data_IF_067182623204
#
_entry.id   IF_067182623204
#
_cell.length_a   1.000
_cell.length_b   1.000
_cell.length_c   1.000
_cell.angle_alpha   90.00
_cell.angle_beta   90.00
_cell.angle_gamma   90.00
#
_symmetry.space_group_name_H-M   'P 1'
#
loop_
_entity.id
_entity.type
_entity.pdbx_description
1 polymer ?
#
# COMPACT_ATOMS: atom_id res chain seq x y z
N UNK A 1 6.58 7.61 8.44
CA UNK A 1 5.49 7.60 7.54
C UNK A 1 4.92 6.45 6.82
N UNK A 2 3.72 6.54 7.04
CA UNK A 2 3.00 5.24 6.40
C UNK A 2 2.99 5.16 4.74
N UNK A 3 4.05 4.07 4.38
CA UNK A 3 5.11 3.61 3.63
C UNK A 3 4.63 3.97 2.10
N UNK A 4 4.53 5.29 1.63
CA UNK A 4 4.76 5.39 0.02
C UNK A 4 3.22 6.12 -0.06
N UNK A 5 2.14 6.62 1.09
CA UNK A 5 1.05 7.31 0.62
C UNK A 5 1.24 8.85 -0.17
N UNK A 6 0.75 8.72 -1.38
CA UNK A 6 1.01 10.15 -2.09
C UNK A 6 0.13 10.65 -0.67
N UNK A 7 0.39 12.16 -0.27
CA UNK A 7 -0.71 13.67 0.34
C UNK A 7 -1.75 13.61 -0.50
N UNK A 8 -1.66 13.79 -1.42
CA UNK A 8 -2.77 13.97 -2.50
C UNK A 8 -3.54 13.45 -2.50
N UNK A 9 -3.24 12.06 -2.73
CA UNK A 9 -4.49 11.03 -3.00
C UNK A 9 -5.14 10.92 -1.49
N UNK A 10 -4.18 10.84 -0.65
CA UNK A 10 -4.98 10.62 1.08
C UNK A 10 -5.69 11.51 0.96
N UNK A 11 -5.44 12.72 0.78
CA UNK A 11 -6.43 14.22 0.90
C UNK A 11 -8.09 13.94 -0.06
N UNK A 12 -7.76 13.12 -0.74
CA UNK A 12 -9.01 13.13 -1.59
C UNK A 12 -9.88 11.81 -0.82
N UNK A 13 -8.87 10.77 -0.17
CA UNK A 13 -9.61 10.25 1.25
C UNK A 13 -10.37 11.30 2.29
N UNK A 14 -9.63 12.40 2.85
CA UNK A 14 -10.18 13.31 3.91
C UNK A 14 -11.56 14.06 3.10
N UNK A 15 -11.32 14.61 2.05
CA UNK A 15 -12.40 14.97 1.01
C UNK A 15 -13.59 14.37 0.91
N UNK A 16 -13.39 12.91 0.40
CA UNK A 16 -14.69 11.75 0.69
C UNK A 16 -15.43 11.79 1.98
N UNK A 17 -14.71 11.42 3.27
CA UNK A 17 -14.90 11.57 4.55
C UNK A 17 -15.53 13.13 5.15
N UNK A 18 -14.95 13.65 4.34
CA UNK A 18 -15.79 14.97 5.46
C UNK A 18 -16.90 15.20 4.75
N UNK A 19 -17.18 15.01 3.32
CA UNK A 19 -18.82 14.81 2.52
C UNK A 19 -19.72 14.16 3.56
N UNK A 20 -19.08 12.93 4.08
CA UNK A 20 -20.43 12.34 5.11
C UNK A 20 -20.54 12.77 6.33
N UNK A 21 -19.56 13.32 6.45
CA UNK A 21 -19.46 14.16 8.42
C UNK A 21 -19.94 14.86 8.79
N UNK A 22 -20.33 15.95 7.31
CA UNK A 22 -20.94 16.98 6.92
C UNK A 22 -22.27 17.08 7.07
N UNK A 23 -22.81 15.92 7.20
CA UNK A 23 -24.41 15.40 7.65
C UNK A 23 -24.50 15.27 9.12
N UNK A 24 -23.49 15.09 10.13
CA UNK A 24 -23.85 15.15 11.51
C UNK A 24 -24.15 15.85 12.11
N UNK A 25 -24.51 16.21 13.49
CA UNK A 25 -24.87 17.47 14.18
C UNK A 25 -23.73 17.85 14.38
N UNK A 26 -23.50 18.89 14.52
CA UNK A 26 -22.07 19.69 14.37
C UNK A 26 -21.29 19.36 16.19
N UNK A 27 -22.21 18.84 17.23
CA UNK A 27 -21.52 18.35 18.33
C UNK A 27 -20.85 17.36 18.28
N UNK A 28 -21.67 16.41 17.17
CA UNK A 28 -20.95 15.05 17.26
C UNK A 28 -19.35 14.91 16.38
N UNK A 29 -19.61 15.98 15.48
CA UNK A 29 -18.80 16.38 14.25
C UNK A 29 -17.73 16.33 15.28
N UNK A 30 -17.73 17.51 16.51
CA UNK A 30 -16.55 17.84 16.96
C UNK A 30 -16.36 17.11 17.72
N UNK A 31 -16.40 16.22 18.40
CA UNK A 31 -16.42 14.96 19.34
C UNK A 31 -15.86 14.51 18.56
N UNK A 32 -15.91 13.73 17.01
CA UNK A 32 -15.33 12.82 16.40
C UNK A 32 -14.34 13.28 15.81
N UNK A 33 -14.18 14.81 15.93
CA UNK A 33 -12.93 15.61 14.93
C UNK A 33 -12.43 16.21 15.98
N UNK A 34 -12.12 16.78 17.19
CA UNK A 34 -11.49 17.67 17.89
C UNK A 34 -10.90 18.19 17.31
N UNK A 35 -9.63 18.07 16.61
CA UNK A 35 -8.21 18.23 15.94
C UNK A 35 -8.62 19.19 14.81
N UNK A 36 -9.99 18.85 13.96
CA UNK A 36 -10.23 19.46 12.68
C UNK A 36 -9.39 18.84 11.95
N UNK A 37 -8.95 17.78 11.89
CA UNK A 37 -8.40 16.92 10.53
C UNK A 37 -9.06 16.79 9.46
N UNK A 38 -10.60 16.98 9.22
CA UNK A 38 -11.44 16.43 8.04
C UNK A 38 -11.67 18.34 7.40
N UNK A 39 -11.19 19.10 8.31
CA UNK A 39 -10.96 20.71 7.38
C UNK A 39 -9.81 21.11 7.48
N UNK A 40 -8.43 20.18 7.73
CA UNK A 40 -7.07 20.51 7.37
C UNK A 40 -6.22 19.76 6.15
N UNK A 41 -6.08 20.28 5.12
CA UNK A 41 -5.55 19.89 3.90
C UNK A 41 -4.47 18.73 4.19
N UNK A 42 -4.65 17.79 3.74
CA UNK A 42 -3.20 16.83 3.84
C UNK A 42 -2.27 16.84 2.93
N UNK A 43 -0.93 17.63 3.34
CA UNK A 43 0.31 17.94 2.19
C UNK A 43 0.79 17.55 2.17
N UNK A 44 1.68 16.51 3.41
CA UNK A 44 2.74 15.75 3.77
C UNK A 44 2.88 14.41 4.18
N UNK A 45 3.98 14.24 4.88
CA UNK A 45 3.92 12.14 5.70
C UNK A 45 3.21 12.41 7.14
N UNK A 46 3.49 14.00 7.36
CA UNK A 46 3.02 13.93 9.00
C UNK A 46 1.10 14.08 8.88
N UNK A 47 0.83 14.73 7.75
CA UNK A 47 -0.87 14.81 7.47
C UNK A 47 -1.62 13.46 7.41
N UNK A 48 -0.69 12.78 6.48
CA UNK A 48 -0.97 11.00 6.26
C UNK A 48 -0.80 10.47 7.19
N UNK A 49 0.29 10.37 8.34
CA UNK A 49 0.29 9.77 9.71
C UNK A 49 -1.09 9.99 10.59
N UNK A 50 -1.38 11.68 10.56
CA UNK A 50 -2.86 11.98 11.38
C UNK A 50 -4.00 11.19 10.86
N UNK A 51 -3.83 11.08 9.55
CA UNK A 51 -4.95 10.65 8.93
C UNK A 51 -5.21 9.46 9.22
N UNK A 52 -4.00 8.32 8.96
CA UNK A 52 -4.01 6.99 9.27
C UNK A 52 -4.63 6.61 10.66
N UNK A 53 -3.86 7.64 11.60
CA UNK A 53 -4.07 7.19 13.12
C UNK A 53 -5.66 7.52 13.69
N UNK A 54 -6.44 8.20 12.41
CA UNK A 54 -7.40 8.17 12.63
C UNK A 54 -8.82 7.64 12.97
N UNK A 55 -9.97 7.79 13.22
CA UNK A 55 -11.07 6.95 12.94
C UNK A 55 -12.01 7.09 11.48
N UNK A 56 -11.54 8.24 11.15
CA UNK A 56 -12.01 8.98 9.51
C UNK A 56 -11.28 7.62 8.35
N UNK A 57 -10.55 7.06 8.78
CA UNK A 57 -9.80 6.24 7.94
C UNK A 57 -10.04 4.39 8.18
N UNK A 58 -10.87 4.32 9.10
CA UNK A 58 -11.54 3.33 9.28
C UNK A 58 -12.82 3.28 8.27
N UNK A 59 -12.29 1.99 7.39
CA UNK A 59 -13.59 1.56 6.54
C UNK A 59 -14.71 2.31 5.76
N UNK A 60 -15.14 3.41 4.88
CA UNK A 60 -16.12 3.58 4.05
C UNK A 60 -16.11 2.41 3.04
N UNK A 61 -17.41 1.83 2.85
CA UNK A 61 -18.04 0.88 2.18
C UNK A 61 -17.53 1.03 1.17
N UNK A 62 -17.24 0.25 -0.05
CA UNK A 62 -16.75 0.01 -1.05
C UNK A 62 -18.25 -0.22 -1.93
N UNK A 63 -18.44 0.07 -3.53
CA UNK A 63 -19.31 -0.10 -4.39
C UNK A 63 -19.24 -1.55 -4.09
N UNK A 64 -20.54 -1.99 -4.63
CA UNK A 64 -20.86 -3.49 -4.46
C UNK A 64 -20.06 -4.37 -5.66
N UNK A 65 -19.79 -3.53 -7.07
CA UNK A 65 -19.38 -3.98 -8.05
C UNK A 65 -17.91 -4.40 -7.81
N UNK A 66 -17.01 -3.76 -6.77
CA UNK A 66 -16.08 -4.32 -6.39
C UNK A 66 -15.82 -5.51 -5.14
N UNK A 67 -17.19 -5.97 -5.11
CA UNK A 67 -17.05 -6.92 -3.99
C UNK A 67 -17.25 -8.35 -4.72
N UNK A 68 -16.24 -9.12 -5.33
CA UNK A 68 -16.46 -10.39 -5.84
C UNK A 68 -15.11 -11.59 -4.99
N UNK A 69 -16.04 -11.69 -4.30
CA UNK A 69 -15.66 -13.38 -2.94
C UNK A 69 -16.05 -14.84 -3.37
N UNK A 70 -15.38 -15.79 -3.63
CA UNK A 70 -16.20 -16.77 -4.01
C UNK A 70 -15.31 -17.36 -2.70
N UNK A 71 -16.51 -18.06 -2.02
CA UNK A 71 -16.28 -18.87 -0.61
C UNK A 71 -15.44 -20.58 -0.88
N UNK A 72 -15.14 -21.15 -0.12
CA UNK A 72 -13.97 -21.90 -0.10
C UNK A 72 -15.70 -23.12 -0.15
N UNK A 73 -15.73 -24.38 -1.53
CA UNK A 73 -16.68 -25.01 -1.40
C UNK A 73 -16.49 -26.06 -0.25
N UNK A 74 -17.53 -25.38 0.65
CA UNK A 74 -17.65 -26.21 2.08
C UNK A 74 -18.60 -27.56 1.38
N UNK A 75 -17.88 -29.15 1.38
CA UNK A 75 -18.62 -30.01 1.49
C UNK A 75 -19.62 -30.46 0.83
N UNK A 76 -20.18 -29.82 -0.34
CA UNK A 76 -21.61 -30.09 -1.01
C UNK A 76 -20.55 -30.98 -2.59
N UNK A 77 -21.29 -32.07 -2.22
CA UNK A 77 -20.83 -33.37 -3.58
C UNK A 77 -21.83 -33.09 -4.97
N UNK A 78 -20.51 -31.84 -5.57
CA UNK A 78 -21.45 -31.95 -6.74
C UNK A 78 -20.04 -32.17 -8.13
N UNK A 79 -20.22 -32.55 -9.02
CA UNK A 79 -19.27 -33.02 -9.97
C UNK A 79 -18.62 -31.89 -10.78
N UNK A 80 -17.21 -31.72 -10.61
CA UNK A 80 -16.80 -30.84 -11.06
C UNK A 80 -16.86 -30.19 -12.57
N UNK A 81 -17.36 -29.36 -12.82
CA UNK A 81 -17.57 -28.08 -13.78
C UNK A 81 -15.61 -27.47 -14.70
N UNK A 82 -15.64 -27.62 -15.44
CA UNK A 82 -14.20 -27.57 -15.90
C UNK A 82 -13.58 -27.00 -15.39
N UNK A 83 -11.76 -26.92 -14.62
CA UNK A 83 -11.38 -26.00 -14.26
C UNK A 83 -10.68 -25.18 -15.29
N UNK A 84 -11.69 -23.21 -14.64
CA UNK A 84 -11.12 -22.54 -15.63
C UNK A 84 -9.54 -22.14 -14.76
N UNK A 85 -8.59 -22.23 -15.81
CA UNK A 85 -6.91 -21.93 -15.08
C UNK A 85 -6.68 -20.66 -14.12
N UNK A 86 -7.75 -20.02 -13.49
CA UNK A 86 -7.58 -18.71 -13.24
C UNK A 86 -7.25 -19.02 -11.63
N UNK A 87 -6.32 -19.17 -11.17
CA UNK A 87 -5.51 -19.33 -9.75
C UNK A 87 -6.01 -18.08 -9.08
N UNK A 88 -7.06 -18.47 -7.99
CA UNK A 88 -7.28 -17.37 -6.87
C UNK A 88 -7.49 -16.28 -6.50
N UNK A 89 -8.53 -15.51 -6.69
CA UNK A 89 -8.82 -14.06 -6.87
C UNK A 89 -8.46 -13.06 -5.48
N UNK A 90 -8.64 -11.70 -6.13
CA UNK A 90 -7.73 -10.83 -5.23
C UNK A 90 -8.54 -10.67 -3.82
N UNK A 91 -9.71 -11.20 -3.35
CA UNK A 91 -10.32 -11.05 -2.02
C UNK A 91 -10.10 -11.97 -0.98
N UNK A 92 -8.63 -12.41 -0.67
CA UNK A 92 -8.07 -13.66 0.26
C UNK A 92 -6.83 -12.51 0.51
N UNK A 93 -6.60 -11.46 0.46
CA UNK A 93 -5.51 -10.73 0.73
C UNK A 93 -6.47 -9.72 1.81
N UNK A 94 -5.47 -9.87 3.15
CA UNK A 94 -6.52 -8.70 4.06
C UNK A 94 -6.78 -7.33 2.62
N UNK A 95 -7.72 -7.08 2.65
CA UNK A 95 -8.49 -6.03 2.02
C UNK A 95 -7.47 -4.42 2.27
N UNK A 96 -6.33 -4.55 3.26
CA UNK A 96 -5.12 -3.21 3.21
C UNK A 96 -4.63 -3.25 2.24
N UNK A 97 -4.29 -4.32 2.06
CA UNK A 97 -2.91 -4.04 0.68
C UNK A 97 -3.24 -3.86 -0.35
N UNK A 98 -4.37 -4.61 -1.22
CA UNK A 98 -4.90 -4.12 -2.45
C UNK A 98 -5.44 -2.47 -2.62
N UNK A 99 -5.93 -1.99 -1.54
CA UNK A 99 -6.10 -0.89 -1.43
C UNK A 99 -5.18 0.13 -1.19
N UNK A 100 -3.95 -0.05 -0.85
CA UNK A 100 -2.79 0.67 -1.07
C UNK A 100 -1.91 1.12 -2.44
N UNK A 101 -2.51 0.58 -3.45
CA UNK A 101 -2.54 0.71 -4.97
C UNK A 101 -3.32 2.43 -5.19
N UNK A 102 -4.31 2.78 -4.68
CA UNK A 102 -4.95 3.27 -5.14
C UNK A 102 -4.95 4.91 -4.70
N UNK A 103 -3.86 4.77 -3.25
CA UNK A 103 -3.60 6.41 -2.58
C UNK A 103 -1.55 6.22 -2.50
N UNK A 104 -1.25 5.13 -2.37
CA UNK A 104 0.39 5.02 -2.90
C UNK A 104 1.26 6.05 -3.94
N UNK A 105 2.39 6.46 -4.00
CA UNK A 105 2.84 7.19 -4.85
C UNK A 105 2.78 6.44 -6.28
N UNK A 106 2.59 6.82 -7.54
CA UNK A 106 2.88 5.85 -8.90
C UNK A 106 3.95 5.32 -8.94
N UNK A 107 5.16 5.97 -8.28
CA UNK A 107 6.45 5.76 -8.57
C UNK A 107 6.97 3.98 -8.28
N UNK A 108 6.20 4.19 -7.17
CA UNK A 108 6.67 2.43 -6.19
C UNK A 108 5.78 1.56 -7.00
N UNK A 109 6.14 0.53 -7.04
CA UNK A 109 5.90 -0.50 -7.55
C UNK A 109 5.49 -2.19 -6.42
N UNK A 110 3.77 -1.73 -5.83
CA UNK A 110 3.46 -2.89 -4.85
C UNK A 110 3.26 -3.93 -5.48
N UNK A 111 2.64 -4.44 -6.47
CA UNK A 111 3.00 -6.10 -7.27
C UNK A 111 3.97 -6.24 -8.15
N UNK A 112 4.74 -7.14 -7.34
CA UNK A 112 6.09 -7.12 -8.44
C UNK A 112 6.34 -8.96 -8.36
N UNK A 113 7.14 -9.22 -9.08
CA UNK A 113 7.32 -11.31 -9.48
C UNK A 113 8.32 -11.55 -9.15
N UNK A 114 8.15 -12.62 -8.71
CA UNK A 114 9.45 -13.43 -7.54
C UNK A 114 10.25 -14.45 -8.87
N UNK A 115 11.05 -14.60 -8.19
CA UNK A 115 12.34 -15.60 -9.24
C UNK A 115 11.21 -16.87 -9.75
N UNK A 116 10.11 -17.00 -9.31
CA UNK A 116 9.59 -18.41 -9.81
C UNK A 116 8.36 -17.76 -10.69
N UNK A 117 8.54 -16.78 -10.46
CA UNK A 117 7.32 -15.67 -11.86
C UNK A 117 5.96 -16.14 -11.20
N UNK A 118 5.97 -16.20 -9.63
CA UNK A 118 4.49 -15.35 -9.19
C UNK A 118 4.67 -14.11 -8.31
N UNK A 119 3.42 -13.73 -8.36
CA UNK A 119 2.93 -12.40 -7.45
C UNK A 119 3.28 -12.45 -6.33
N UNK A 120 4.18 -10.82 -5.71
CA UNK A 120 4.18 -10.96 -4.39
C UNK A 120 4.04 -9.08 -4.06
N UNK A 121 3.76 -8.66 -3.17
CA UNK A 121 3.43 -7.81 -2.77
C UNK A 121 4.20 -7.24 -1.58
N UNK A 122 4.82 -6.00 -1.89
CA UNK A 122 6.35 -5.20 -0.82
C UNK A 122 5.90 -3.57 -0.73
N UNK A 123 6.01 -3.27 0.21
CA UNK A 123 5.67 -2.21 1.08
C UNK A 123 7.45 -1.64 0.91
N UNK A 124 7.51 -0.14 1.33
CA UNK A 124 8.91 0.48 1.22
C UNK A 124 9.25 0.72 2.56
N UNK A 125 10.78 0.77 3.65
CA UNK A 125 10.57 0.51 4.88
C UNK A 125 10.76 1.96 5.34
N UNK A 126 11.96 2.02 4.70
CA UNK A 126 11.70 4.17 4.94
C UNK A 126 10.61 5.02 4.33
N UNK A 127 10.81 6.19 4.20
CA UNK A 127 10.38 7.33 3.48
C UNK A 127 11.08 7.64 2.39
N UNK A 128 9.77 8.23 1.33
CA UNK A 128 10.10 8.60 -0.18
C UNK A 128 11.23 9.40 -0.58
N UNK A 129 12.51 9.08 -1.12
CA UNK A 129 13.84 9.91 -1.16
C UNK A 129 14.57 10.29 0.18
N UNK A 130 14.78 8.96 0.86
CA UNK A 130 15.45 8.38 1.77
C UNK A 130 16.98 8.31 1.05
N UNK A 131 16.62 7.72 0.32
CA UNK A 131 17.92 6.57 -0.44
C UNK A 131 17.70 5.26 0.15
N UNK A 132 17.11 5.12 0.64
CA UNK A 132 16.64 3.60 1.46
C UNK A 132 16.18 2.81 0.54
N UNK A 133 16.67 1.96 -0.45
CA UNK A 133 15.40 0.96 -0.86
C UNK A 133 15.56 -0.75 -0.66
N UNK A 134 15.41 -0.54 0.57
CA UNK A 134 14.93 -2.03 0.98
C UNK A 134 13.43 -2.28 0.73
N UNK A 135 13.09 -3.32 0.59
CA UNK A 135 11.31 -3.24 0.99
C UNK A 135 10.84 -4.71 1.87
N UNK A 136 9.90 -4.29 2.38
CA UNK A 136 9.01 -5.79 2.91
C UNK A 136 8.00 -6.00 2.86
N UNK A 137 8.37 -8.01 2.46
CA UNK A 137 7.40 -8.32 1.87
C UNK A 137 6.53 -8.61 2.44
N UNK A 138 5.32 -8.11 1.88
CA UNK A 138 3.81 -8.33 2.97
C UNK A 138 2.84 -9.60 2.11
N UNK A 139 3.39 -9.86 0.96
CA UNK A 139 2.80 -11.19 0.39
C UNK A 139 3.65 -12.03 -0.32
N UNK A 140 3.64 -13.28 -0.65
CA UNK A 140 4.51 -14.16 -1.41
C UNK A 140 3.38 -15.19 -1.67
N UNK A 141 3.26 -15.78 -2.53
CA UNK A 141 2.48 -16.99 -3.20
C UNK A 141 2.87 -18.00 -2.50
N UNK A 142 1.90 -18.82 -2.18
CA UNK A 142 2.04 -19.88 -1.67
C UNK A 142 2.24 -21.13 -1.84
N UNK A 143 3.10 -21.72 -1.59
CA UNK A 143 4.23 -23.12 -2.15
C UNK A 143 5.54 -22.12 -2.77
N UNK A 144 5.97 -20.72 -3.21
CA UNK A 144 7.06 -19.92 -3.28
C UNK A 144 7.91 -20.31 -2.33
N UNK A 145 9.40 -20.45 -3.22
CA UNK A 145 10.25 -20.45 -2.02
C UNK A 145 10.25 -18.82 -0.94
N UNK A 146 9.65 -17.73 -2.05
CA UNK A 146 9.65 -16.28 -1.07
C UNK A 146 8.63 -16.40 0.24
N UNK A 147 7.90 -17.41 0.27
CA UNK A 147 6.39 -17.32 0.92
C UNK A 147 7.30 -18.26 2.26
N UNK A 148 8.11 -19.64 1.69
CA UNK A 148 8.91 -20.51 2.76
C UNK A 148 9.90 -19.06 3.84
N UNK A 149 10.69 -18.12 2.65
CA UNK A 149 11.55 -17.46 3.74
C UNK A 149 10.67 -16.52 4.67
N UNK A 150 9.05 -16.32 3.83
CA UNK A 150 8.43 -14.98 5.08
C UNK A 150 8.08 -15.98 6.10
N UNK A 151 7.44 -16.88 5.64
CA UNK A 151 6.93 -17.65 7.11
C UNK A 151 8.06 -17.70 8.15
N UNK A 152 9.43 -18.21 7.30
CA UNK A 152 10.70 -18.37 8.25
C UNK A 152 11.32 -17.04 9.61
N UNK A 153 10.58 -15.80 8.64
CA UNK A 153 11.04 -14.74 8.99
C UNK A 153 9.73 -14.59 10.13
N UNK A 154 8.63 -14.67 10.29
CA UNK A 154 7.32 -14.50 10.85
C UNK A 154 7.54 -15.69 11.69
N UNK A 155 7.86 -16.71 11.83
CA UNK A 155 7.71 -17.76 13.08
C UNK A 155 9.61 -17.29 13.65
N UNK A 156 10.15 -16.40 13.69
CA UNK A 156 11.02 -15.51 14.32
C UNK A 156 10.65 -14.49 14.78
N UNK A 157 9.46 -13.80 14.48
CA UNK A 157 8.74 -12.42 15.03
C UNK A 157 9.33 -11.30 14.14
N UNK A 158 10.04 -11.42 12.93
CA UNK A 158 10.18 -10.38 12.38
C UNK A 158 10.21 -10.59 11.28
N UNK A 159 10.06 -9.27 10.36
CA UNK A 159 9.21 -9.20 9.33
C UNK A 159 10.49 -9.33 8.09
N UNK A 160 9.96 -10.07 7.01
CA UNK A 160 10.94 -10.40 5.72
C UNK A 160 11.67 -9.17 5.01
N UNK A 161 12.65 -8.47 5.11
CA UNK A 161 12.90 -7.37 4.70
C UNK A 161 14.31 -7.96 3.57
N UNK A 162 13.75 -7.65 2.50
CA UNK A 162 14.56 -7.66 1.09
C UNK A 162 15.03 -6.39 1.02
N UNK A 163 17.42 -6.81 1.23
CA UNK A 163 18.41 -5.66 0.20
C UNK A 163 17.97 -4.79 -0.58
N UNK A 164 18.44 -4.02 -0.85
CA UNK A 164 17.86 -2.69 -2.48
C UNK A 164 18.98 -3.53 -3.40
N UNK A 165 19.78 -4.27 -3.27
CA UNK A 165 19.92 -5.45 -4.84
C UNK A 165 19.21 -6.46 -4.98
N UNK A 166 17.81 -6.81 -4.53
CA UNK A 166 17.14 -8.13 -4.48
C UNK A 166 16.55 -7.61 -5.73
N UNK A 167 16.20 -8.38 -6.45
CA UNK A 167 15.45 -8.05 -7.87
C UNK A 167 14.11 -7.69 -7.36
N UNK A 168 13.19 -7.99 -6.58
CA UNK A 168 12.06 -7.66 -6.07
C UNK A 168 12.49 -5.89 -6.25
N UNK A 169 13.30 -5.35 -5.27
CA UNK A 169 13.72 -4.19 -4.39
C UNK A 169 14.08 -3.25 -5.72
N UNK A 170 14.14 -4.13 -6.99
CA UNK A 170 15.03 -3.33 -8.18
C UNK A 170 13.60 -3.10 -8.83
N UNK A 171 12.26 -4.05 -9.09
CA UNK A 171 11.46 -3.90 -9.89
C UNK A 171 10.31 -2.92 -8.60
N UNK A 172 10.68 -3.14 -7.61
CA UNK A 172 9.49 -1.72 -6.91
C UNK A 172 9.74 -0.77 -6.99
N UNK A 173 11.11 -0.21 -7.17
CA UNK A 173 12.25 1.04 -7.46
C UNK A 173 12.26 1.43 -8.72
N UNK A 174 12.03 1.06 -9.56
CA UNK A 174 12.51 0.84 -10.91
C UNK A 174 12.15 2.43 -11.44
N UNK A 175 11.00 3.74 -11.52
CA UNK A 175 10.64 4.28 -11.44
C UNK A 175 10.74 5.37 -10.33
N UNK A 176 11.62 5.56 -9.40
CA UNK A 176 12.11 6.11 -8.07
C UNK A 176 13.44 6.54 -8.90
N UNK A 177 14.53 5.36 -9.50
CA UNK A 177 15.68 6.11 -9.73
C UNK A 177 15.67 6.53 -10.78
N UNK A 178 14.98 6.90 -11.77
CA UNK A 178 14.75 8.09 -12.71
C UNK A 178 14.48 9.13 -12.43
N UNK A 179 14.04 9.73 -11.10
CA UNK A 179 13.58 10.56 -10.73
C UNK A 179 14.82 11.88 -9.89
N UNK A 180 15.83 11.31 -9.46
CA UNK A 180 16.70 12.40 -8.84
C UNK A 180 17.77 13.25 -9.64
N UNK A 181 17.39 12.87 -10.97
CA UNK A 181 17.67 14.09 -11.82
C UNK A 181 17.18 15.56 -11.93
N UNK A 182 17.38 15.89 -10.90
CA UNK A 182 16.70 17.18 -10.98
C UNK A 182 17.81 18.34 -11.24
N UNK A 183 18.09 19.18 -12.34
CA UNK A 183 19.05 19.71 -13.08
C UNK A 183 19.13 21.62 -11.89
N UNK A 184 19.82 20.99 -11.17
CA UNK A 184 19.77 22.38 -10.07
C UNK A 184 20.84 22.43 -9.55
N UNK A 185 21.86 21.67 -9.39
CA UNK A 185 23.57 21.90 -8.83
C UNK A 185 23.81 22.63 -9.92
N UNK A 186 23.94 23.83 -10.29
CA UNK A 186 25.23 24.99 -10.46
C UNK A 186 26.27 24.68 -9.27
N UNK A 187 27.50 23.97 -9.97
CA UNK A 187 28.69 24.24 -9.79
C UNK A 187 29.08 25.66 -9.43
N UNK A 188 29.75 25.83 -8.58
CA UNK A 188 30.70 27.23 -8.07
C UNK A 188 31.39 27.52 -9.43
N UNK A 189 31.73 28.14 -10.83
CA UNK A 189 32.82 28.66 -11.27
C UNK A 189 33.77 28.80 -10.73
N UNK A 190 34.93 28.13 -10.97
CA UNK A 190 36.13 29.24 -10.30
C UNK A 190 36.27 30.16 -10.72
N UNK A 191 36.30 31.22 -9.85
CA UNK A 191 36.18 33.03 -9.82
C UNK A 191 37.94 33.18 -10.58
N UNK A 192 38.03 34.18 -10.73
CA UNK A 192 39.46 34.82 -11.44
C UNK A 192 40.23 35.28 -10.21
#
# INVERSE_FOLDING_TARGET
>A
AQFGADPAKVDLLRQNAKRLYVLLAPQVKQQLDPGGLLDTPIQDAAGVAKWTDSIFNAGVPLHPGFHTGVLPAGGTQNPPAAADPQPGGVHHYPTPIADVQLFKYDDFQLWVTDEQGNPAAVAPVAQRGSGDANVHVLYATPGSQLAQQKHAAERASTPLILGPDHPLSKQAYQNQQQGDAHPGGRSPAPGP
#
